data_IF_376527096570
#
_entry.id   IF_376527096570
#
_cell.length_a   1.000
_cell.length_b   1.000
_cell.length_c   1.000
_cell.angle_alpha   90.00
_cell.angle_beta   90.00
_cell.angle_gamma   90.00
#
_symmetry.space_group_name_H-M   'P 1'
#
loop_
_entity.id
_entity.type
_entity.pdbx_description
1 polymer ?
#
# COMPACT_ATOMS: atom_id res chain seq x y z
N UNK A 1 12.96 34.84 27.36
CA UNK A 1 13.30 34.99 25.86
C UNK A 1 13.84 32.94 26.07
N UNK A 2 12.46 32.32 25.02
CA UNK A 2 12.78 30.82 24.94
C UNK A 2 13.85 30.56 23.56
N UNK A 3 14.39 29.82 23.69
CA UNK A 3 16.04 29.24 23.13
C UNK A 3 14.84 28.59 21.66
N UNK A 4 14.85 29.74 20.32
CA UNK A 4 14.36 28.95 19.39
C UNK A 4 15.06 27.90 18.38
N UNK A 5 15.80 27.53 19.09
CA UNK A 5 16.80 26.61 18.73
C UNK A 5 16.58 25.47 19.01
N UNK A 6 15.86 25.03 20.42
CA UNK A 6 14.76 24.07 20.55
C UNK A 6 13.79 24.00 19.51
N UNK A 7 13.31 24.92 19.06
CA UNK A 7 11.95 24.72 17.67
C UNK A 7 12.58 23.43 16.59
N UNK A 8 13.91 23.74 16.32
CA UNK A 8 14.60 23.40 15.22
C UNK A 8 14.69 21.96 14.71
N UNK A 9 15.08 21.28 15.84
CA UNK A 9 15.41 19.74 16.48
C UNK A 9 14.09 19.32 16.42
N UNK A 10 13.11 19.95 16.97
CA UNK A 10 11.61 19.06 17.08
C UNK A 10 10.98 18.94 15.57
N UNK A 11 11.13 20.79 15.07
CA UNK A 11 10.42 20.69 13.82
C UNK A 11 10.75 19.19 12.73
N UNK A 12 12.39 19.44 12.73
CA UNK A 12 13.38 18.46 12.05
C UNK A 12 12.26 16.92 12.05
N UNK A 13 12.40 16.71 13.51
CA UNK A 13 12.01 15.25 13.58
C UNK A 13 10.43 14.82 13.40
N UNK A 14 9.41 16.04 13.25
CA UNK A 14 8.27 15.90 13.47
C UNK A 14 8.21 15.83 11.87
N UNK A 15 8.94 16.79 10.78
CA UNK A 15 9.17 16.63 9.83
C UNK A 15 9.25 15.15 9.07
N UNK A 16 10.03 14.49 10.07
CA UNK A 16 10.67 13.18 9.48
C UNK A 16 9.89 12.11 9.48
N UNK A 17 9.12 12.30 10.79
CA UNK A 17 7.88 11.47 11.45
C UNK A 17 7.02 11.69 10.17
N UNK A 18 6.41 12.62 9.77
CA UNK A 18 5.22 13.03 8.87
C UNK A 18 5.56 12.39 7.77
N UNK A 19 7.23 12.19 7.04
CA UNK A 19 6.92 11.66 6.11
C UNK A 19 7.10 10.31 5.97
N UNK A 20 7.76 9.61 7.07
CA UNK A 20 7.28 8.28 7.46
C UNK A 20 6.19 7.98 7.61
N UNK A 21 5.32 8.98 8.33
CA UNK A 21 3.51 8.20 7.99
C UNK A 21 3.39 8.27 7.00
N UNK A 22 3.53 9.30 6.44
CA UNK A 22 2.93 9.52 4.39
C UNK A 22 3.26 8.15 3.71
N UNK A 23 4.37 7.77 4.01
CA UNK A 23 5.02 6.87 3.25
C UNK A 23 5.00 7.28 1.59
N UNK A 24 4.83 6.11 1.33
CA UNK A 24 5.02 5.76 -0.74
C UNK A 24 4.67 4.37 -0.90
N UNK A 25 3.44 4.26 -1.68
CA UNK A 25 2.90 3.11 -2.41
C UNK A 25 2.34 3.01 -3.64
N UNK A 26 3.14 2.25 -4.45
CA UNK A 26 3.21 1.72 -6.02
C UNK A 26 2.65 1.39 -6.26
N UNK A 27 1.64 0.55 -7.23
CA UNK A 27 0.92 -0.31 -7.45
C UNK A 27 1.56 -0.54 -8.77
N UNK A 28 1.94 -2.35 -9.28
CA UNK A 28 2.09 -2.86 -10.65
C UNK A 28 1.56 -3.73 -10.76
N UNK A 29 1.12 -4.42 -11.65
CA UNK A 29 0.92 -5.80 -12.35
C UNK A 29 2.64 -6.28 -12.63
N UNK A 30 2.25 -7.64 -12.40
CA UNK A 30 3.42 -8.51 -12.79
C UNK A 30 3.54 -8.54 -14.46
N UNK A 31 4.03 -8.27 -15.11
CA UNK A 31 4.31 -8.30 -16.59
C UNK A 31 4.02 -9.98 -17.08
N UNK A 32 4.66 -10.76 -16.29
CA UNK A 32 4.46 -12.67 -16.48
C UNK A 32 3.49 -13.03 -15.99
N UNK A 33 2.70 -12.22 -15.33
CA UNK A 33 1.56 -12.59 -13.98
C UNK A 33 0.75 -11.78 -14.15
N UNK A 34 -0.19 -10.78 -15.40
CA UNK A 34 -0.95 -9.84 -15.18
C UNK A 34 -2.30 -9.96 -14.12
N UNK A 35 -2.84 -11.22 -13.61
CA UNK A 35 -3.75 -11.17 -12.41
C UNK A 35 -3.05 -11.27 -11.26
N UNK A 36 -1.35 -10.95 -11.60
CA UNK A 36 -0.74 -10.85 -9.83
C UNK A 36 -0.41 -8.82 -9.72
N UNK A 37 -0.53 -8.39 -8.75
CA UNK A 37 -0.60 -7.14 -8.57
C UNK A 37 0.36 -7.59 -7.88
N UNK A 38 1.31 -6.34 -7.57
CA UNK A 38 1.89 -5.81 -6.25
C UNK A 38 1.82 -4.76 -5.52
N UNK A 39 1.86 -4.28 -4.67
CA UNK A 39 2.09 -2.75 -4.51
C UNK A 39 3.21 -2.67 -3.79
N UNK A 40 4.50 -1.82 -3.47
CA UNK A 40 5.58 -1.70 -3.06
C UNK A 40 5.20 -0.13 -2.50
N UNK A 41 6.52 0.09 -1.49
CA UNK A 41 6.81 1.02 -1.04
C UNK A 41 6.60 0.62 0.46
N UNK A 42 7.01 2.65 1.37
CA UNK A 42 6.66 1.98 2.62
C UNK A 42 5.47 2.61 3.24
N UNK A 43 5.08 1.52 3.43
CA UNK A 43 3.86 1.04 4.06
C UNK A 43 3.81 0.20 5.64
N UNK A 44 2.85 1.57 6.52
CA UNK A 44 3.01 0.77 7.91
C UNK A 44 4.47 1.54 8.55
N UNK A 45 5.24 3.01 8.22
CA UNK A 45 6.23 3.03 8.32
C UNK A 45 7.58 2.13 8.41
N UNK A 46 7.42 0.82 7.11
CA UNK A 46 8.24 0.13 6.98
C UNK A 46 8.09 -0.46 5.41
N UNK A 47 9.28 -0.32 4.40
CA UNK A 47 9.50 -1.26 3.27
C UNK A 47 8.63 -2.36 3.30
N UNK A 48 7.81 -2.27 2.73
CA UNK A 48 7.23 -3.39 1.98
C UNK A 48 6.84 -3.88 0.64
N UNK A 49 6.47 -4.97 0.20
CA UNK A 49 5.66 -5.38 -0.94
C UNK A 49 4.74 -6.67 -0.24
N UNK A 50 3.66 -6.09 -0.95
CA UNK A 50 2.13 -6.77 -0.87
C UNK A 50 1.87 -7.55 -2.09
N UNK A 51 1.50 -8.48 -1.87
CA UNK A 51 0.73 -9.29 -3.40
C UNK A 51 -0.61 -9.33 -3.04
N UNK A 52 -1.22 -8.86 -4.30
CA UNK A 52 -2.95 -8.98 -4.23
C UNK A 52 -2.92 -10.11 -5.77
N UNK A 53 -4.25 -10.36 -5.70
CA UNK A 53 -4.49 -11.28 -6.76
C UNK A 53 -6.13 -10.99 -7.44
N UNK A 54 -6.26 -10.31 -8.51
CA UNK A 54 -7.36 -10.00 -9.48
C UNK A 54 -7.88 -11.13 -10.11
N UNK A 55 -8.97 -11.47 -9.08
CA UNK A 55 -9.81 -13.02 -9.28
C UNK A 55 -10.59 -12.61 -10.54
N UNK A 56 -10.81 -11.70 -11.17
CA UNK A 56 -12.07 -11.49 -12.19
C UNK A 56 -10.89 -10.21 -13.20
N UNK A 57 -10.52 -10.38 -14.66
CA UNK A 57 -9.79 -9.57 -15.50
C UNK A 57 -11.17 -7.97 -15.60
N UNK A 58 -12.28 -8.29 -15.38
CA UNK A 58 -13.28 -6.92 -15.02
C UNK A 58 -13.65 -6.54 -13.84
N UNK A 59 -13.17 -7.35 -12.91
CA UNK A 59 -13.80 -6.73 -11.11
C UNK A 59 -12.49 -5.77 -10.60
N UNK A 60 -12.59 -5.05 -9.99
CA UNK A 60 -12.48 -4.33 -9.35
C UNK A 60 -11.77 -4.74 -8.04
N UNK A 61 -11.83 -6.15 -8.00
CA UNK A 61 -11.68 -6.65 -6.47
C UNK A 61 -10.53 -7.31 -6.43
N UNK A 62 -9.41 -6.66 -5.24
CA UNK A 62 -7.97 -7.90 -5.43
C UNK A 62 -8.21 -8.34 -3.86
N UNK A 63 -7.78 -9.36 -3.67
CA UNK A 63 -7.95 -10.49 -3.10
C UNK A 63 -6.24 -10.13 -2.80
N UNK A 64 -6.02 -9.68 -1.39
CA UNK A 64 -4.70 -9.91 -0.32
C UNK A 64 -4.23 -10.94 -0.27
N UNK A 65 -3.32 -11.63 -0.90
CA UNK A 65 -2.55 -12.88 -0.82
C UNK A 65 -1.11 -13.02 0.28
N UNK A 66 -0.69 -11.66 0.39
CA UNK A 66 -0.14 -11.40 1.59
C UNK A 66 1.36 -10.40 1.31
N UNK A 67 2.14 -10.40 2.85
CA UNK A 67 2.92 -9.39 2.59
C UNK A 67 4.14 -10.21 2.69
N UNK A 68 4.91 -9.80 1.71
CA UNK A 68 6.34 -10.24 1.39
C UNK A 68 8.01 -9.62 1.96
N UNK A 69 8.82 -10.53 2.30
CA UNK A 69 10.12 -9.82 2.85
C UNK A 69 9.99 -9.89 4.31
N UNK A 70 11.55 -9.67 4.64
CA UNK A 70 11.74 -9.67 5.85
C UNK A 70 11.25 -8.42 6.78
N UNK A 71 11.04 -9.10 8.66
CA UNK A 71 9.97 -8.26 9.20
C UNK A 71 10.79 -6.46 9.01
N UNK A 72 11.47 -6.45 8.48
CA UNK A 72 11.98 -4.66 8.93
C UNK A 72 13.02 -4.70 7.67
N UNK A 73 12.68 -4.01 6.67
CA UNK A 73 14.00 -3.50 5.67
C UNK A 73 14.19 -2.20 6.11
N UNK A 74 15.71 -2.37 5.94
CA UNK A 74 16.18 -0.73 6.32
C UNK A 74 16.40 0.19 5.36
N UNK A 75 16.77 -0.52 3.81
CA UNK A 75 16.58 -0.09 2.87
C UNK A 75 15.55 -0.09 1.84
N UNK A 76 15.11 -0.13 1.00
CA UNK A 76 14.56 0.30 -0.60
C UNK A 76 15.63 -1.00 -1.22
N UNK A 77 16.45 -0.72 -1.50
CA UNK A 77 17.55 -1.56 -1.91
C UNK A 77 17.61 -3.40 -1.24
N UNK A 78 17.32 -3.59 0.03
CA UNK A 78 17.11 -4.41 0.38
C UNK A 78 16.01 -5.71 -0.13
N UNK A 79 14.67 -4.46 0.09
CA UNK A 79 13.48 -5.12 -0.64
C UNK A 79 13.29 -5.27 -1.95
N UNK A 80 13.99 -4.36 -2.62
CA UNK A 80 14.57 -4.68 -4.30
C UNK A 80 15.40 -5.90 -4.78
N UNK A 81 16.30 -6.07 -4.00
CA UNK A 81 17.48 -7.25 -4.03
C UNK A 81 16.39 -8.32 -3.65
N UNK A 82 15.74 -8.55 -2.71
CA UNK A 82 14.78 -9.81 -2.43
C UNK A 82 13.96 -10.11 -3.29
N UNK A 83 12.90 -8.66 -3.79
CA UNK A 83 12.34 -8.99 -4.76
C UNK A 83 12.98 -9.94 -6.02
N UNK A 84 13.86 -8.96 -6.23
CA UNK A 84 14.86 -10.01 -8.09
C UNK A 84 15.00 -11.31 -7.73
N UNK A 85 15.34 -11.91 -6.22
CA UNK A 85 15.65 -13.54 -6.39
C UNK A 85 14.69 -14.39 -5.60
N UNK A 86 13.35 -13.66 -5.17
CA UNK A 86 12.12 -14.22 -4.68
C UNK A 86 11.72 -14.03 -2.88
N UNK A 87 11.13 -13.24 -2.56
CA UNK A 87 11.25 -13.09 -0.97
C UNK A 87 10.30 -13.85 -0.59
N UNK A 88 10.49 -13.94 0.83
CA UNK A 88 9.87 -14.89 1.83
C UNK A 88 7.97 -13.96 2.24
N UNK A 89 7.36 -14.80 2.27
CA UNK A 89 6.00 -14.33 2.64
C UNK A 89 5.80 -14.31 4.80
N UNK A 90 5.82 -12.98 4.79
CA UNK A 90 5.47 -13.27 6.19
C UNK A 90 4.33 -13.41 6.95
N UNK A 91 3.14 -14.13 6.43
CA UNK A 91 1.98 -14.61 6.79
C UNK A 91 2.48 -15.91 7.40
N UNK A 92 1.83 -16.49 8.36
CA UNK A 92 1.47 -18.13 8.77
C UNK A 92 1.09 -18.91 8.25
N UNK A 93 0.26 -18.01 7.36
CA UNK A 93 -0.50 -19.05 6.40
C UNK A 93 -0.21 -19.42 5.54
N UNK A 94 1.18 -18.60 5.01
CA UNK A 94 2.40 -19.06 4.03
C UNK A 94 3.78 -19.44 4.70
N UNK A 95 4.11 -19.70 5.68
CA UNK A 95 5.17 -20.05 6.35
C UNK A 95 6.03 -20.76 5.21
N UNK A 96 7.52 -20.60 5.12
CA UNK A 96 8.39 -21.50 4.09
C UNK A 96 8.56 -20.94 2.63
N UNK A 97 6.65 -20.75 2.38
CA UNK A 97 6.71 -20.10 1.43
C UNK A 97 7.30 -18.66 0.44
N UNK A 98 7.35 -18.84 -0.82
CA UNK A 98 8.20 -17.38 -1.20
C UNK A 98 7.71 -17.20 -2.23
N UNK A 99 7.49 -16.13 -2.37
CA UNK A 99 7.16 -14.94 -3.67
C UNK A 99 8.00 -15.08 -4.66
N UNK A 100 7.54 -15.57 -6.12
CA UNK A 100 8.25 -15.63 -6.96
C UNK A 100 9.29 -14.29 -7.54
N UNK A 101 10.43 -14.48 -8.06
CA UNK A 101 11.41 -13.22 -8.65
C UNK A 101 10.37 -12.47 -9.49
N UNK A 102 10.16 -11.18 -9.09
CA UNK A 102 9.77 -10.10 -9.88
C UNK A 102 10.68 -9.02 -10.03
N UNK A 103 10.50 -8.85 -11.24
CA UNK A 103 11.33 -7.09 -11.71
C UNK A 103 10.07 -5.67 -11.35
N UNK A 104 10.90 -5.22 -10.91
CA UNK A 104 10.13 -4.09 -10.40
C UNK A 104 10.40 -2.97 -11.60
N UNK A 105 9.19 -2.21 -12.24
CA UNK A 105 9.41 -1.47 -13.26
C UNK A 105 10.54 -0.31 -12.56
N UNK A 106 10.96 0.04 -13.59
CA UNK A 106 12.42 1.36 -13.54
C UNK A 106 11.93 2.19 -13.37
N UNK A 107 10.70 3.24 -13.69
CA UNK A 107 9.73 4.21 -12.87
C UNK A 107 9.47 3.94 -11.55
N UNK A 108 9.27 2.99 -11.02
CA UNK A 108 8.84 2.66 -9.76
C UNK A 108 9.77 2.46 -8.73
N UNK A 109 11.03 2.01 -9.51
CA UNK A 109 12.81 2.00 -8.56
C UNK A 109 13.06 3.18 -8.32
N UNK A 110 12.98 4.28 -9.67
CA UNK A 110 13.13 5.48 -9.06
C UNK A 110 12.75 6.34 -8.46
N UNK A 111 11.55 6.15 -7.94
CA UNK A 111 10.25 7.02 -7.15
C UNK A 111 10.51 6.54 -6.02
N UNK A 112 10.74 4.63 -5.71
CA UNK A 112 11.09 4.66 -4.38
C UNK A 112 12.68 5.06 -3.81
N UNK A 113 13.28 5.01 -4.38
CA UNK A 113 14.92 5.49 -4.70
C UNK A 113 15.25 7.11 -4.20
N UNK A 114 14.27 7.71 -4.82
CA UNK A 114 13.70 8.85 -4.52
C UNK A 114 13.33 9.61 -3.28
N UNK A 115 12.54 8.76 -2.92
CA UNK A 115 11.75 8.91 -1.42
C UNK A 115 12.59 8.55 -0.23
N UNK A 116 13.54 7.30 -0.55
CA UNK A 116 14.59 6.94 0.08
C UNK A 116 15.80 8.23 0.41
N UNK A 117 15.89 8.66 -0.84
CA UNK A 117 16.99 9.64 -0.41
C UNK A 117 16.21 11.06 -0.09
N UNK A 118 15.15 11.32 0.27
CA UNK A 118 14.59 12.01 0.94
C UNK A 118 14.25 12.02 2.51
N UNK A 119 13.81 10.62 2.41
CA UNK A 119 14.30 10.46 4.03
C UNK A 119 15.50 10.21 4.55
N UNK A 120 16.57 10.02 3.55
CA UNK A 120 17.68 9.94 3.98
C UNK A 120 18.36 11.68 4.49
N UNK A 121 18.05 12.39 3.69
CA UNK A 121 18.25 13.89 3.60
C UNK A 121 17.47 14.72 5.29
N UNK A 122 16.44 13.67 5.20
CA UNK A 122 15.27 14.28 6.39
C UNK A 122 16.51 14.15 7.33
N UNK A 123 16.61 12.64 7.61
CA UNK A 123 17.30 11.95 8.78
C UNK A 123 18.88 12.62 9.12
N UNK A 124 19.61 13.17 8.25
CA UNK A 124 20.71 13.91 8.02
C UNK A 124 20.09 15.08 8.72
N UNK A 125 19.38 16.36 8.40
CA UNK A 125 19.20 17.19 8.92
C UNK A 125 18.22 17.41 10.47
N UNK A 126 17.76 16.07 10.93
CA UNK A 126 17.27 16.13 12.44
C UNK A 126 18.30 15.76 13.38
N UNK A 127 19.54 14.60 12.84
CA UNK A 127 20.68 14.46 13.26
C UNK A 127 21.23 15.77 13.46
N UNK A 128 21.55 16.55 12.41
CA UNK A 128 22.38 18.19 12.44
C UNK A 128 21.83 18.78 13.75
N UNK A 129 20.63 19.02 13.32
CA UNK A 129 20.15 19.90 14.42
C UNK A 129 19.74 19.20 16.22
N UNK A 130 19.83 17.88 16.03
CA UNK A 130 20.03 17.26 17.90
C UNK A 130 21.52 17.39 17.94
N UNK A 131 22.32 16.92 17.44
CA UNK A 131 23.76 17.24 17.85
C UNK A 131 24.21 18.49 18.45
N UNK A 132 23.56 20.00 17.33
CA UNK A 132 23.65 21.30 17.89
C UNK A 132 22.76 21.04 19.22
N UNK A 133 21.62 19.95 19.79
CA UNK A 133 21.11 20.19 21.05
C UNK A 133 20.79 19.20 21.53
N UNK A 134 22.20 18.47 22.20
CA UNK A 134 22.06 16.80 22.52
C UNK A 134 21.01 17.13 23.83
N UNK A 135 20.36 17.70 24.62
CA UNK A 135 19.32 17.65 25.59
C UNK A 135 18.04 17.48 24.83
N UNK A 136 17.94 17.59 23.69
CA UNK A 136 16.63 17.06 23.13
C UNK A 136 16.78 15.87 22.74
N UNK A 137 17.53 15.05 22.43
CA UNK A 137 17.85 13.37 22.36
C UNK A 137 17.36 12.60 23.65
N UNK A 138 17.93 13.05 24.67
CA UNK A 138 17.30 12.70 25.94
C UNK A 138 15.61 12.67 26.14
N UNK A 139 15.20 13.40 25.44
CA UNK A 139 13.70 14.42 25.98
C UNK A 139 12.65 12.97 24.82
N UNK A 140 13.16 12.89 23.63
CA UNK A 140 12.56 12.05 23.04
C UNK A 140 12.59 10.31 23.17
N UNK A 141 13.63 10.13 23.60
CA UNK A 141 13.51 8.35 24.20
C UNK A 141 12.50 8.13 25.34
N UNK A 142 12.01 9.74 26.30
CA UNK A 142 11.40 9.41 27.32
C UNK A 142 9.77 9.20 26.87
N UNK A 143 9.69 9.93 25.50
CA UNK A 143 8.14 10.17 24.99
C UNK A 143 7.75 8.86 24.13
N UNK A 144 9.18 8.37 23.87
CA UNK A 144 8.19 7.06 22.68
C UNK A 144 8.40 5.80 23.15
N UNK A 145 8.26 5.63 24.75
CA UNK A 145 7.44 4.40 25.57
C UNK A 145 5.82 5.02 26.19
N UNK A 146 5.31 4.96 25.11
CA UNK A 146 3.52 5.09 25.75
C UNK A 146 3.13 4.07 24.99
N UNK A 147 3.25 2.48 25.61
CA UNK A 147 2.23 1.85 25.71
C UNK A 147 2.07 1.14 24.34
N UNK A 148 2.07 -0.12 23.60
CA UNK A 148 1.35 -0.82 22.80
C UNK A 148 -0.10 -1.77 23.96
N UNK A 149 -1.57 -0.63 22.90
CA UNK A 149 -2.68 -0.90 23.41
C UNK A 149 -2.40 -2.13 22.32
N UNK A 150 -3.09 -3.16 23.13
CA UNK A 150 -3.65 -4.58 22.07
C UNK A 150 -4.67 -3.67 20.94
N UNK A 151 -5.09 -4.90 19.70
CA UNK A 151 -5.54 -4.92 18.67
C UNK A 151 -7.09 -5.44 19.22
N UNK A 152 -8.00 -4.07 18.77
CA UNK A 152 -9.65 -4.50 19.39
C UNK A 152 -9.83 -4.37 17.37
N UNK A 153 -10.39 -5.58 17.90
CA UNK A 153 -10.62 -6.07 16.33
C UNK A 153 -12.11 -5.51 15.87
N UNK A 154 -11.90 -5.20 14.34
CA UNK A 154 -13.15 -5.01 13.43
C UNK A 154 -14.26 -4.19 13.33
N UNK A 155 -14.11 -3.88 12.54
CA UNK A 155 -15.38 -2.85 11.69
C UNK A 155 -15.71 -2.81 10.33
N UNK A 156 -16.04 -3.89 9.80
CA UNK A 156 -17.26 -4.28 8.29
C UNK A 156 -17.51 -3.17 8.31
N UNK A 157 -17.91 -2.45 7.61
CA UNK A 157 -18.71 -1.04 7.45
C UNK A 157 -19.66 -2.05 5.87
N UNK A 158 -20.82 -2.60 6.57
CA UNK A 158 -21.63 -2.95 5.48
C UNK A 158 -22.73 -1.08 5.39
N UNK A 159 -23.19 -0.62 4.61
CA UNK A 159 -23.67 -0.07 4.22
C UNK A 159 -24.80 -0.29 2.89
N UNK A 160 -25.93 -1.11 3.60
CA UNK A 160 -26.84 -1.13 2.75
C UNK A 160 -27.92 0.28 3.81
N UNK A 161 -28.29 0.85 2.27
CA UNK A 161 -29.50 1.82 2.48
C UNK A 161 -30.45 1.75 1.58
N UNK A 162 -31.58 1.03 1.90
CA UNK A 162 -32.83 0.60 1.27
C UNK A 162 -33.74 1.68 2.11
N UNK A 163 -34.51 2.63 1.03
CA UNK A 163 -36.06 2.86 1.43
C UNK A 163 -36.72 3.95 0.11
N UNK A 164 -37.55 2.69 -0.64
CA UNK A 164 -38.72 2.56 -0.99
C UNK A 164 -39.24 4.02 -1.15
N UNK A 165 -40.97 4.17 -1.94
CA UNK A 165 -41.38 3.30 -2.94
C UNK A 165 -42.23 4.58 -3.90
N UNK A 166 -42.41 4.36 -5.57
CA UNK A 166 -42.84 4.70 -6.47
C UNK A 166 -43.59 3.94 -7.30
N UNK A 167 -45.13 3.95 -6.53
CA UNK A 167 -46.34 3.73 -7.74
C UNK A 167 -46.69 4.29 -8.72
N UNK A 168 -46.50 3.64 -10.10
CA UNK A 168 -47.18 4.54 -10.96
C UNK A 168 -47.30 3.79 -12.49
N UNK A 169 -49.12 3.28 -12.42
CA UNK A 169 -49.46 2.60 -13.44
C UNK A 169 -49.11 2.85 -15.02
N UNK A 170 -49.22 2.26 -16.03
CA UNK A 170 -50.29 1.55 -16.86
C UNK A 170 -49.94 1.22 -17.88
N UNK A 171 -49.61 -0.63 -18.64
CA UNK A 171 -50.58 -1.03 -19.55
C UNK A 171 -50.37 -0.34 -20.90
N UNK A 172 -49.51 -0.71 -22.34
CA UNK A 172 -50.43 -1.22 -23.01
C UNK A 172 -49.36 -2.49 -24.20
N UNK A 173 -49.87 -3.78 -24.04
CA UNK A 173 -50.43 -4.04 -25.51
C UNK A 173 -49.77 -4.49 -26.58
N UNK A 174 -49.29 -5.30 -27.16
CA UNK A 174 -49.68 -6.34 -28.27
C UNK A 174 -48.88 -6.77 -29.00
N UNK A 175 -49.00 -8.22 -28.93
CA UNK A 175 -48.92 -9.34 -29.83
C UNK A 175 -47.56 -10.01 -30.70
N UNK A 176 -47.30 -11.05 -29.93
CA UNK A 176 -46.62 -11.89 -30.99
C UNK A 176 -47.12 -12.59 -32.07
N UNK A 177 -46.32 -12.56 -33.00
CA UNK A 177 -46.30 -13.20 -34.58
C UNK A 177 -45.56 -13.69 -34.98
N UNK A 178 -45.41 -15.13 -35.69
CA UNK A 178 -43.98 -15.60 -36.95
C UNK A 178 -43.28 -14.67 -37.57
N UNK A 179 -42.22 -14.66 -38.02
CA UNK A 179 -42.20 -15.87 -38.76
C UNK A 179 -40.70 -16.54 -39.27
N UNK A 180 -40.73 -17.71 -40.39
CA UNK A 180 -39.27 -18.78 -40.47
C UNK A 180 -38.59 -18.04 -42.03
N UNK A 181 -37.62 -18.36 -42.01
CA UNK A 181 -36.53 -18.86 -43.03
C UNK A 181 -35.94 -17.75 -43.35
N UNK A 182 -34.70 -17.89 -43.91
CA UNK A 182 -34.39 -18.82 -44.98
C UNK A 182 -32.76 -18.92 -44.87
N UNK A 183 -32.32 -19.72 -45.18
CA UNK A 183 -30.64 -20.10 -46.02
C UNK A 183 -30.44 -19.46 -46.94
N UNK A 184 -28.74 -19.30 -46.67
CA UNK A 184 -27.87 -19.34 -47.78
C UNK A 184 -26.43 -19.16 -47.42
N UNK A 185 -25.15 -19.86 -47.33
CA UNK A 185 -24.39 -20.84 -48.16
C UNK A 185 -23.28 -19.50 -48.83
N UNK A 186 -22.40 -20.00 -48.41
CA UNK A 186 -20.48 -20.01 -48.92
C UNK A 186 -20.52 -18.93 -50.28
N UNK A 187 -19.42 -18.92 -50.35
CA UNK A 187 -18.25 -18.81 -50.97
C UNK A 187 -16.69 -19.49 -50.08
#
# INVERSE_FOLDING_TARGET
MGSAAGDSAIEAAQVLDHALAGGISIQFADPAEPSRILTVGMIDQEWTTVEYRQDHPRGSELREVGRVGVPHYARVTDMLDDLAIGAPYRSAARAGQHLPAVTVPADIVEDLCAFQARLDALAARARICACDHPEILAATRLSGFVAAAEPETISTSTRLTDTAPGRSRTRERRHAAGARARRKARL
#
